data_IF_677713661628
#
_entry.id   IF_677713661628
#
_cell.length_a   1.000
_cell.length_b   1.000
_cell.length_c   1.000
_cell.angle_alpha   90.00
_cell.angle_beta   90.00
_cell.angle_gamma   90.00
#
_symmetry.space_group_name_H-M   'P 1'
#
loop_
_entity.id
_entity.type
_entity.pdbx_description
1 polymer ?
#
# COMPACT_ATOMS: atom_id res chain seq x y z
N UNK A 1 10.17 -11.69 10.27
CA UNK A 1 11.35 -10.98 11.08
C UNK A 1 10.86 -9.69 11.51
N UNK A 2 11.84 -9.80 12.18
CA UNK A 2 11.36 -7.70 13.33
C UNK A 2 12.77 -7.38 12.47
N UNK A 3 13.06 -6.19 12.12
CA UNK A 3 13.80 -5.49 11.53
C UNK A 3 14.44 -4.21 12.49
N UNK A 4 15.51 -4.25 13.16
CA UNK A 4 16.04 -3.25 14.00
C UNK A 4 16.51 -1.59 13.14
N UNK A 5 16.43 -0.80 13.10
CA UNK A 5 16.53 0.88 12.87
C UNK A 5 17.86 0.51 11.49
N UNK A 6 18.63 -0.33 11.91
CA UNK A 6 19.53 -0.18 10.87
C UNK A 6 19.01 -1.07 9.99
N UNK A 7 18.40 -2.25 9.93
CA UNK A 7 18.27 -2.58 8.89
C UNK A 7 16.65 -2.29 7.82
N UNK A 8 15.99 -1.47 8.75
CA UNK A 8 14.70 -0.43 8.27
C UNK A 8 14.90 0.47 7.53
N UNK A 9 16.17 0.91 7.75
CA UNK A 9 17.43 2.58 6.91
C UNK A 9 17.68 1.49 5.75
N UNK A 10 18.39 0.36 5.47
CA UNK A 10 18.77 -0.45 4.56
C UNK A 10 17.80 -0.77 3.74
N UNK A 11 16.67 -1.87 3.80
CA UNK A 11 15.50 -1.75 3.01
C UNK A 11 15.04 -0.66 2.57
N UNK A 12 14.90 0.59 3.10
CA UNK A 12 13.73 1.29 2.36
C UNK A 12 14.81 2.09 1.82
N UNK A 13 16.47 2.18 2.02
CA UNK A 13 17.28 2.22 0.57
C UNK A 13 17.24 1.33 -0.37
N UNK A 14 16.93 0.18 0.00
CA UNK A 14 16.74 -0.87 -1.52
C UNK A 14 15.59 -0.72 -2.15
N UNK A 15 14.29 -0.12 -1.34
CA UNK A 15 12.77 0.13 -2.08
C UNK A 15 13.19 1.15 -2.80
N UNK A 16 13.62 2.42 -2.28
CA UNK A 16 14.35 2.97 -3.24
C UNK A 16 14.75 3.23 -4.47
N UNK A 17 15.76 2.39 -4.67
CA UNK A 17 16.29 2.46 -5.57
C UNK A 17 16.30 0.69 -6.76
N UNK A 18 14.98 -0.16 -6.22
CA UNK A 18 14.88 -0.38 -7.30
C UNK A 18 14.70 -0.20 -8.63
N UNK A 19 15.18 -1.51 -9.55
CA UNK A 19 15.39 -1.14 -11.36
C UNK A 19 14.09 -1.33 -11.58
N UNK A 20 13.57 -0.06 -12.65
CA UNK A 20 12.19 -0.03 -13.57
C UNK A 20 11.36 -1.14 -13.32
N UNK A 21 12.05 -2.24 -14.01
CA UNK A 21 11.41 -3.23 -14.56
C UNK A 21 10.96 -4.06 -13.04
N UNK A 22 11.34 -3.67 -11.91
CA UNK A 22 10.87 -4.02 -10.87
C UNK A 22 9.31 -3.24 -10.26
N UNK A 23 9.93 -2.23 -10.57
CA UNK A 23 8.88 -1.44 -10.37
C UNK A 23 7.19 -0.89 -11.19
N UNK A 24 7.54 -1.84 -12.43
CA UNK A 24 6.35 -1.57 -13.38
C UNK A 24 5.80 -3.42 -13.14
N UNK A 25 6.36 -4.69 -12.84
CA UNK A 25 6.00 -5.28 -12.44
C UNK A 25 4.81 -5.09 -11.28
N UNK A 26 5.58 -4.40 -9.71
CA UNK A 26 4.42 -4.32 -8.54
C UNK A 26 3.65 -3.25 -9.05
N UNK A 27 3.80 -2.64 -10.62
CA UNK A 27 2.72 -1.52 -10.37
C UNK A 27 1.22 -2.63 -11.22
N UNK A 28 1.77 -3.42 -11.68
CA UNK A 28 0.55 -4.44 -12.67
C UNK A 28 0.33 -5.50 -11.52
N UNK A 29 0.98 -5.82 -11.13
CA UNK A 29 0.72 -6.94 -9.76
C UNK A 29 -0.45 -5.87 -8.42
N UNK A 30 -0.13 -4.76 -8.17
CA UNK A 30 -1.15 -3.78 -7.44
C UNK A 30 -2.08 -3.68 -8.29
N UNK A 31 -2.32 -3.32 -9.55
CA UNK A 31 -3.72 -2.92 -10.40
C UNK A 31 -4.47 -4.05 -10.51
N UNK A 32 -3.51 -5.33 -10.69
CA UNK A 32 -4.35 -6.53 -10.71
C UNK A 32 -5.11 -7.02 -9.31
N UNK A 33 -4.67 -6.54 -8.04
CA UNK A 33 -5.10 -6.76 -7.14
C UNK A 33 -6.23 -5.80 -7.06
N UNK A 34 -5.91 -4.38 -6.90
CA UNK A 34 -7.67 -3.37 -7.09
C UNK A 34 -8.11 -4.30 -7.75
N UNK A 35 -8.27 -4.37 -8.95
CA UNK A 35 -9.10 -5.01 -9.95
C UNK A 35 -10.25 -6.49 -9.50
N UNK A 36 -9.71 -7.22 -8.35
CA UNK A 36 -10.14 -8.04 -7.81
C UNK A 36 -10.89 -7.30 -6.85
N UNK A 37 -11.13 -6.64 -6.12
CA UNK A 37 -11.58 -6.04 -5.15
C UNK A 37 -12.20 -4.78 -5.70
N UNK A 38 -13.64 -5.39 -5.88
CA UNK A 38 -14.46 -4.24 -6.45
C UNK A 38 -15.36 -3.33 -6.00
N UNK A 39 -14.84 -3.20 -4.53
CA UNK A 39 -14.96 -1.78 -3.93
C UNK A 39 -13.70 -1.60 -2.85
N UNK A 40 -13.92 -0.31 -2.52
CA UNK A 40 -12.69 -0.17 -2.00
C UNK A 40 -12.88 -0.32 -0.53
N UNK A 41 -12.23 -0.45 0.33
CA UNK A 41 -12.72 -0.57 1.50
C UNK A 41 -12.45 0.43 2.64
N UNK A 42 -11.46 1.44 1.84
CA UNK A 42 -11.67 2.88 2.26
C UNK A 42 -12.78 3.75 2.63
N UNK A 43 -13.54 4.09 2.28
CA UNK A 43 -14.82 4.60 1.73
C UNK A 43 -16.03 4.21 3.05
N UNK A 44 -16.52 2.52 2.75
CA UNK A 44 -17.02 2.37 4.21
C UNK A 44 -16.56 3.00 5.40
N UNK A 45 -15.15 2.63 5.82
CA UNK A 45 -14.53 3.03 6.78
C UNK A 45 -14.63 4.64 7.39
N UNK A 46 -14.39 5.15 6.49
CA UNK A 46 -14.44 6.54 6.26
C UNK A 46 -16.20 7.01 6.73
N UNK A 47 -16.80 6.62 6.02
CA UNK A 47 -18.74 7.03 5.84
C UNK A 47 -18.61 6.20 7.32
N UNK A 48 -18.28 5.45 8.07
CA UNK A 48 -18.83 4.36 9.25
C UNK A 48 -17.60 5.42 10.14
N UNK A 49 -17.16 6.51 10.23
CA UNK A 49 -16.38 7.54 11.13
C UNK A 49 -17.25 8.68 10.84
N UNK A 50 -17.12 9.11 10.18
CA UNK A 50 -18.37 10.08 9.78
C UNK A 50 -19.56 10.22 10.07
N UNK A 51 -20.16 9.54 10.04
CA UNK A 51 -21.84 9.16 10.86
C UNK A 51 -21.56 9.46 11.92
N UNK A 52 -20.66 9.59 13.36
CA UNK A 52 -20.12 9.43 14.52
C UNK A 52 -20.33 10.98 14.62
N UNK A 53 -19.96 11.98 13.61
CA UNK A 53 -20.10 13.25 13.73
C UNK A 53 -21.27 14.24 13.19
N UNK A 54 -21.28 13.49 11.98
CA UNK A 54 -22.51 14.33 11.40
C UNK A 54 -23.90 13.31 10.98
N UNK A 55 -24.97 14.27 10.54
CA UNK A 55 -26.12 13.71 9.63
C UNK A 55 -26.12 13.23 9.00
N UNK A 56 -27.28 11.71 8.78
CA UNK A 56 -27.08 10.62 7.57
C UNK A 56 -26.79 11.02 6.45
N UNK A 57 -27.98 12.19 6.03
CA UNK A 57 -28.44 12.20 4.31
C UNK A 57 -26.77 13.12 4.11
N UNK A 58 -26.16 14.27 4.84
CA UNK A 58 -25.05 14.71 4.61
C UNK A 58 -23.50 13.23 4.73
N UNK A 59 -24.22 12.78 4.78
CA UNK A 59 -22.96 11.07 4.93
C UNK A 59 -23.66 10.05 3.26
N UNK A 60 -24.62 10.29 3.29
CA UNK A 60 -25.25 9.92 1.77
C UNK A 60 -24.68 10.43 0.88
N UNK A 61 -24.75 11.60 0.69
CA UNK A 61 -24.08 12.72 -0.04
C UNK A 61 -23.16 12.54 -0.43
N UNK A 62 -22.23 12.41 0.20
CA UNK A 62 -20.94 12.13 0.43
C UNK A 62 -19.84 10.74 0.07
N UNK A 63 -20.99 9.95 0.18
CA UNK A 63 -20.90 8.61 -0.04
C UNK A 63 -21.21 7.87 -1.90
N UNK A 64 -21.75 9.89 -2.19
CA UNK A 64 -22.57 9.49 -3.48
C UNK A 64 -21.24 10.11 -4.49
N UNK A 65 -20.18 10.66 -3.95
CA UNK A 65 -19.38 11.97 -4.43
C UNK A 65 -18.13 11.09 -4.89
N UNK A 66 -18.22 10.95 -6.47
CA UNK A 66 -17.44 10.19 -7.34
C UNK A 66 -15.61 10.69 -6.95
N UNK A 67 -15.50 11.87 -6.68
CA UNK A 67 -14.55 12.30 -6.34
C UNK A 67 -13.52 12.23 -5.60
N UNK A 68 -14.34 11.52 -4.50
CA UNK A 68 -13.90 11.28 -3.11
C UNK A 68 -13.62 9.89 -3.06
N UNK A 69 -14.08 8.65 -3.81
CA UNK A 69 -14.06 7.42 -4.26
C UNK A 69 -12.92 7.41 -5.29
N UNK A 70 -12.71 8.24 -6.39
CA UNK A 70 -11.28 8.72 -7.13
C UNK A 70 -10.46 8.58 -6.34
N UNK A 71 -10.07 9.73 -5.43
CA UNK A 71 -9.25 10.28 -4.77
C UNK A 71 -9.15 8.81 -3.37
N UNK A 72 -9.81 8.21 -2.67
CA UNK A 72 -9.74 7.11 -1.86
C UNK A 72 -9.00 6.10 -2.77
N UNK A 73 -9.35 6.10 -3.96
CA UNK A 73 -8.88 4.54 -4.21
C UNK A 73 -7.04 5.06 -5.05
N UNK A 74 -6.64 6.22 -5.51
CA UNK A 74 -5.56 6.33 -6.10
C UNK A 74 -4.59 6.53 -4.44
N UNK A 75 -5.57 6.57 -2.65
CA UNK A 75 -4.35 6.30 -2.06
C UNK A 75 -4.38 5.24 -1.88
N UNK A 76 -5.41 4.33 -2.03
CA UNK A 76 -4.96 2.88 -1.60
C UNK A 76 -4.28 2.32 -2.63
N UNK A 77 -3.97 2.48 -3.86
CA UNK A 77 -3.26 1.80 -4.90
C UNK A 77 -1.83 2.25 -4.32
N UNK A 78 -1.68 3.97 -3.92
CA UNK A 78 -0.29 4.12 -3.19
C UNK A 78 0.65 3.73 -2.62
N UNK A 79 -0.37 3.36 -1.11
CA UNK A 79 0.07 2.81 0.01
C UNK A 79 0.17 1.17 -0.71
N UNK A 80 -0.88 0.31 -1.12
CA UNK A 80 0.12 -0.69 -1.68
C UNK A 80 1.38 -0.88 -2.55
N UNK A 81 1.04 0.28 -3.42
CA UNK A 81 2.56 -0.36 -4.36
C UNK A 81 3.91 0.57 -2.91
N UNK A 82 3.60 1.37 -2.39
CA UNK A 82 4.79 1.71 -1.28
C UNK A 82 4.80 0.55 -0.18
N UNK A 83 3.86 -0.60 0.10
CA UNK A 83 4.10 -1.53 0.82
C UNK A 83 4.87 -2.61 -0.14
N UNK A 84 4.31 -2.82 -1.57
CA UNK A 84 4.58 -3.99 -2.11
C UNK A 84 5.98 -3.68 -2.16
N UNK A 85 6.48 -2.73 -2.67
CA UNK A 85 8.70 -2.12 -2.65
C UNK A 85 9.29 -2.59 -1.67
N UNK A 86 8.59 -2.20 -0.79
CA UNK A 86 9.04 -2.77 0.70
C UNK A 86 9.44 -4.45 0.86
N UNK A 87 8.43 -4.68 0.46
CA UNK A 87 8.48 -6.39 0.82
C UNK A 87 9.64 -6.79 -0.51
N UNK A 88 9.36 -6.60 -1.64
CA UNK A 88 10.28 -6.94 -2.46
C UNK A 88 11.78 -6.69 -1.96
N UNK A 89 12.35 -5.25 -1.09
CA UNK A 89 13.11 -4.98 -0.22
C UNK A 89 13.70 -6.18 0.30
N UNK A 90 12.47 -6.28 1.58
CA UNK A 90 12.85 -7.28 2.45
C UNK A 90 13.36 -8.57 2.02
N UNK A 91 12.98 -8.91 1.10
CA UNK A 91 13.53 -9.96 0.31
C UNK A 91 14.45 -9.60 -0.33
N UNK A 92 15.09 -9.15 -0.93
CA UNK A 92 16.27 -8.67 -1.36
C UNK A 92 17.22 -8.85 0.07
N UNK A 93 16.99 -7.98 0.74
CA UNK A 93 18.02 -7.65 2.40
C UNK A 93 18.05 -9.32 2.79
N UNK A 94 16.96 -10.06 2.63
CA UNK A 94 16.93 -10.89 3.78
C UNK A 94 17.99 -12.06 2.97
N UNK A 95 18.26 -11.90 1.29
CA UNK A 95 18.88 -13.05 0.87
C UNK A 95 20.51 -12.57 1.03
N UNK A 96 20.65 -11.37 0.67
CA UNK A 96 22.02 -10.71 1.32
C UNK A 96 22.55 -11.19 2.53
N UNK A 97 21.59 -11.03 3.75
CA UNK A 97 22.14 -11.28 4.88
C UNK A 97 21.74 -12.34 5.87
N UNK A 98 20.86 -13.02 4.95
CA UNK A 98 20.63 -14.27 5.56
C UNK A 98 21.71 -15.75 5.11
N UNK A 99 22.34 -15.50 4.07
CA UNK A 99 23.37 -16.33 3.85
C UNK A 99 25.08 -16.11 4.90
N UNK A 100 24.77 -15.27 5.96
CA UNK A 100 25.70 -15.17 7.04
C UNK A 100 25.94 -16.04 7.92
N UNK A 101 24.39 -16.78 8.24
CA UNK A 101 24.10 -18.21 8.96
C UNK A 101 25.16 -19.05 8.87
N UNK A 102 25.36 -19.32 7.15
CA UNK A 102 25.96 -20.68 7.16
C UNK A 102 26.91 -20.51 6.14
N UNK A 103 28.46 -20.23 6.96
CA UNK A 103 29.30 -19.66 6.66
C UNK A 103 30.71 -19.78 7.58
#
# INVERSE_FOLDING_TARGET
MRLNRTARHEVQDIADNLPESELEFIAAEVDARMNQHKTNPLMPALCAFLTRHYDYPAIEMFDEDDEQHEAAEAFLREAMVRVARREVAIGIYSNKHGNQEAA
#
